data_IF_548516085500
#
_entry.id   IF_548516085500
#
_cell.length_a   1.000
_cell.length_b   1.000
_cell.length_c   1.000
_cell.angle_alpha   90.00
_cell.angle_beta   90.00
_cell.angle_gamma   90.00
#
_symmetry.space_group_name_H-M   'P 1'
#
loop_
_entity.id
_entity.type
_entity.pdbx_description
1 polymer ?
#
# COMPACT_ATOMS: atom_id res chain seq x y z
N UNK A 1 -23.26 -4.78 1.17
CA UNK A 1 -22.60 -3.39 1.32
C UNK A 1 -21.25 -4.02 0.90
N UNK A 2 -20.43 -3.48 -0.31
CA UNK A 2 -19.22 -4.63 -0.05
C UNK A 2 -18.29 -2.96 0.39
N UNK A 3 -17.35 -3.21 1.22
CA UNK A 3 -16.78 -1.69 1.50
C UNK A 3 -14.93 -2.32 1.83
N UNK A 4 -14.21 -1.56 1.05
CA UNK A 4 -13.21 -2.24 0.39
C UNK A 4 -11.87 -0.71 1.85
N UNK A 5 -10.82 -1.08 2.66
CA UNK A 5 -10.14 0.11 2.67
C UNK A 5 -8.83 -1.12 1.84
N UNK A 6 -7.90 0.41 1.16
CA UNK A 6 -6.66 0.24 0.30
C UNK A 6 -5.76 1.59 1.51
N UNK A 7 -4.39 0.93 1.34
CA UNK A 7 -3.54 1.25 2.19
C UNK A 7 -1.86 1.00 2.18
N UNK A 8 -0.99 1.78 3.06
CA UNK A 8 0.56 1.27 2.84
C UNK A 8 0.19 -0.56 3.59
N UNK A 9 1.32 -0.87 2.80
CA UNK A 9 1.95 -2.43 3.71
C UNK A 9 2.85 -1.68 4.97
N UNK A 10 3.09 -0.45 5.37
CA UNK A 10 3.49 0.13 6.03
C UNK A 10 2.91 -0.44 7.63
N UNK A 11 4.14 -0.78 8.69
CA UNK A 11 3.93 -1.48 10.05
C UNK A 11 3.19 -0.39 10.97
N UNK A 12 3.22 0.88 10.49
CA UNK A 12 2.21 1.53 11.60
C UNK A 12 1.15 1.51 11.40
N UNK A 13 0.43 1.38 10.71
CA UNK A 13 -0.73 1.69 10.17
C UNK A 13 -1.70 -0.05 10.44
N UNK A 14 -1.45 -0.75 11.06
CA UNK A 14 -1.99 -2.24 10.29
C UNK A 14 -3.32 -1.94 12.22
N UNK A 15 -3.01 -1.15 13.07
CA UNK A 15 -3.82 -1.20 14.41
C UNK A 15 -5.28 -0.32 13.70
N UNK A 16 -4.65 0.90 12.86
CA UNK A 16 -5.86 1.92 12.13
C UNK A 16 -6.27 1.41 11.07
N UNK A 17 -5.88 0.80 10.55
CA UNK A 17 -6.40 0.04 9.97
C UNK A 17 -7.81 -1.24 10.14
N UNK A 18 -7.27 -1.93 11.16
CA UNK A 18 -7.92 -2.79 11.83
C UNK A 18 -9.60 -2.24 12.42
N UNK A 19 -9.15 -1.01 13.51
CA UNK A 19 -10.01 -0.06 13.85
C UNK A 19 -10.93 0.65 12.62
N UNK A 20 -11.21 0.32 11.65
CA UNK A 20 -11.68 0.91 10.38
C UNK A 20 -12.55 -0.20 9.64
N UNK A 21 -12.13 -1.19 10.00
CA UNK A 21 -12.46 -2.66 9.49
C UNK A 21 -13.56 -3.54 10.20
N UNK A 22 -14.94 -3.29 9.65
CA UNK A 22 -15.47 -5.07 10.26
C UNK A 22 -15.03 -6.02 9.21
N UNK A 23 -15.64 -7.38 10.08
CA UNK A 23 -15.49 -8.64 9.22
C UNK A 23 -15.54 -8.88 8.09
N UNK A 24 -16.54 -8.24 6.99
CA UNK A 24 -16.55 -7.96 5.40
C UNK A 24 -16.10 -7.04 4.97
N UNK A 25 -15.28 -6.23 5.53
CA UNK A 25 -14.59 -5.38 4.51
C UNK A 25 -13.25 -5.99 4.37
N UNK A 26 -12.99 -5.65 3.09
CA UNK A 26 -11.97 -5.97 2.29
C UNK A 26 -10.92 -4.94 2.24
N UNK A 27 -9.41 -5.87 2.64
CA UNK A 27 -8.20 -4.98 2.54
C UNK A 27 -7.09 -4.74 1.51
N UNK A 28 -7.06 -4.11 0.96
CA UNK A 28 -5.43 -4.12 -0.05
C UNK A 28 -4.33 -3.03 0.55
N UNK A 29 -3.50 -3.94 0.55
CA UNK A 29 -2.43 -2.95 0.86
C UNK A 29 -0.78 -3.32 -0.12
N UNK A 30 -0.25 -2.36 -0.37
CA UNK A 30 0.97 -2.53 -1.19
C UNK A 30 1.86 -1.18 -0.92
N UNK A 31 2.90 -1.24 -1.40
CA UNK A 31 3.55 0.11 -0.88
C UNK A 31 3.21 1.56 -1.51
N UNK A 32 2.84 2.32 -0.74
CA UNK A 32 2.45 3.53 -1.10
C UNK A 32 0.83 3.75 -1.16
N UNK A 33 -0.08 2.51 -0.83
CA UNK A 33 -1.05 2.39 -1.22
C UNK A 33 -1.46 2.49 -2.76
N UNK A 34 -0.97 2.21 -3.50
CA UNK A 34 -0.82 2.41 -5.22
C UNK A 34 -2.12 1.62 -5.58
N UNK A 35 -3.27 2.42 -5.89
CA UNK A 35 -4.74 2.08 -6.51
C UNK A 35 -4.21 1.46 -7.91
N UNK A 36 -3.15 1.88 -8.77
CA UNK A 36 -2.86 1.53 -9.74
C UNK A 36 -3.36 -0.54 -10.11
N UNK A 37 -2.67 -0.86 -9.13
CA UNK A 37 -2.31 -2.58 -9.00
C UNK A 37 -3.35 -2.86 -8.52
N UNK A 38 -4.18 -2.35 -8.15
CA UNK A 38 -5.21 -2.92 -7.76
C UNK A 38 -6.49 -2.71 -8.85
N UNK A 39 -6.77 -1.49 -9.68
CA UNK A 39 -7.71 -1.01 -10.05
C UNK A 39 -8.63 -2.29 -11.16
N UNK A 40 -7.75 -2.95 -11.83
CA UNK A 40 -8.67 -4.10 -12.10
C UNK A 40 -9.79 -4.63 -11.47
N UNK A 41 -8.93 -4.95 -10.26
CA UNK A 41 -9.87 -5.91 -9.20
C UNK A 41 -11.06 -5.09 -8.41
N UNK A 42 -11.00 -3.75 -8.48
CA UNK A 42 -11.66 -3.19 -7.59
C UNK A 42 -12.74 -3.05 -8.23
N UNK A 43 -12.62 -2.93 -9.73
CA UNK A 43 -13.63 -2.97 -10.84
C UNK A 43 -14.32 -4.02 -11.45
N UNK A 44 -14.04 -5.53 -11.06
CA UNK A 44 -14.87 -6.21 -10.75
C UNK A 44 -15.47 -6.80 -9.10
N UNK A 45 -14.99 -5.78 -8.31
CA UNK A 45 -15.40 -6.36 -6.81
C UNK A 45 -16.40 -5.17 -6.80
N UNK A 46 -16.62 -4.48 -7.84
CA UNK A 46 -17.68 -2.63 -7.98
C UNK A 46 -17.83 -2.30 -6.34
N UNK A 47 -16.90 -1.39 -5.18
CA UNK A 47 -17.53 -1.45 -3.88
C UNK A 47 -18.31 -0.17 -3.87
N UNK A 48 -18.98 -0.79 -2.27
CA UNK A 48 -20.29 0.26 -2.40
C UNK A 48 -19.43 1.56 -1.60
N UNK A 49 -17.92 1.34 -1.49
CA UNK A 49 -17.19 2.40 -0.14
C UNK A 49 -16.24 1.89 -0.48
N UNK A 50 -15.18 2.89 -0.46
CA UNK A 50 -13.88 2.45 -0.41
C UNK A 50 -13.26 3.50 0.35
N UNK A 51 -12.69 3.50 1.74
CA UNK A 51 -11.67 3.74 2.52
C UNK A 51 -10.30 3.86 1.94
N UNK A 52 -9.72 5.32 1.65
CA UNK A 52 -8.38 5.31 1.32
C UNK A 52 -7.54 5.89 2.13
N UNK A 53 -6.58 5.45 2.75
CA UNK A 53 -5.88 5.56 3.57
C UNK A 53 -4.07 5.45 3.34
N UNK A 54 -3.68 6.47 2.41
CA UNK A 54 -1.98 6.34 2.23
C UNK A 54 -1.65 7.38 3.78
N UNK A 55 -0.33 7.31 3.51
CA UNK A 55 0.57 8.47 4.90
C UNK A 55 1.66 9.01 4.57
N UNK A 56 1.70 9.14 5.62
CA UNK A 56 3.17 10.68 5.42
C UNK A 56 4.48 9.79 5.76
N UNK A 57 5.51 10.17 5.60
CA UNK A 57 6.40 9.32 6.01
C UNK A 57 6.96 8.30 4.90
N UNK A 58 6.06 7.97 3.97
CA UNK A 58 5.67 7.05 3.50
C UNK A 58 7.58 6.57 2.34
N UNK A 59 7.99 5.08 2.73
CA UNK A 59 8.86 4.59 2.69
C UNK A 59 9.07 4.35 0.73
N UNK A 60 7.38 4.11 0.06
CA UNK A 60 7.71 3.95 -1.33
C UNK A 60 7.98 5.57 -1.81
N UNK A 61 7.34 6.33 -1.18
CA UNK A 61 7.40 8.07 -1.94
C UNK A 61 8.75 8.13 -1.33
N UNK A 62 9.92 8.22 -0.58
CA UNK A 62 10.65 8.39 -0.27
C UNK A 62 11.82 7.52 -1.87
N UNK A 63 10.82 6.38 -2.21
CA UNK A 63 12.07 5.32 -3.14
C UNK A 63 11.60 6.57 -4.29
N UNK A 64 10.17 6.71 -4.73
CA UNK A 64 9.85 7.07 -6.24
C UNK A 64 10.88 8.44 -6.15
N UNK A 65 10.79 9.46 -4.94
CA UNK A 65 11.34 10.92 -4.41
C UNK A 65 12.76 10.50 -5.31
N UNK A 66 13.81 9.56 -4.53
CA UNK A 66 15.26 9.13 -5.02
C UNK A 66 15.27 8.64 -6.12
N UNK A 67 14.10 7.81 -6.89
CA UNK A 67 14.67 7.74 -8.30
C UNK A 67 14.61 8.76 -8.97
N UNK A 68 13.54 9.91 -8.78
CA UNK A 68 13.40 10.94 -9.72
C UNK A 68 14.30 12.17 -9.44
N UNK A 69 14.61 12.55 -8.77
CA UNK A 69 15.44 13.62 -7.98
C UNK A 69 17.06 12.97 -7.93
N UNK A 70 17.54 12.17 -7.40
CA UNK A 70 18.24 11.21 -7.49
C UNK A 70 18.64 10.35 -8.33
N UNK A 71 18.50 9.89 -9.50
CA UNK A 71 18.48 9.29 -10.11
C UNK A 71 19.25 7.45 -9.96
N UNK A 72 18.26 6.80 -8.37
CA UNK A 72 18.40 5.50 -7.59
C UNK A 72 17.51 4.70 -8.86
N UNK A 73 18.58 4.09 -8.86
CA UNK A 73 18.02 2.51 -10.00
C UNK A 73 16.98 1.66 -9.12
N UNK A 74 16.02 1.37 -9.43
CA UNK A 74 14.97 0.34 -10.09
C UNK A 74 14.88 -0.67 -10.77
N UNK A 75 14.45 -2.00 -10.65
CA UNK A 75 14.13 -2.87 -11.33
C UNK A 75 12.83 -2.10 -13.16
N UNK A 76 12.62 -2.61 -13.41
CA UNK A 76 11.62 -2.51 -14.47
C UNK A 76 10.36 -2.85 -13.85
N UNK A 77 10.16 -3.89 -13.18
CA UNK A 77 8.91 -3.76 -12.63
C UNK A 77 7.93 -2.33 -11.76
N UNK A 78 9.15 -2.40 -10.72
CA UNK A 78 9.00 -0.81 -9.94
C UNK A 78 9.08 0.34 -10.36
N UNK A 79 9.88 0.29 -11.76
CA UNK A 79 10.04 1.67 -12.44
C UNK A 79 8.14 1.51 -12.64
N UNK A 80 7.97 0.51 -13.80
CA UNK A 80 6.18 0.55 -14.50
C UNK A 80 5.36 0.70 -13.36
N UNK A 81 5.23 0.11 -12.19
CA UNK A 81 4.20 -0.48 -11.34
C UNK A 81 4.05 0.76 -10.31
N UNK A 82 5.54 1.32 -9.96
CA UNK A 82 5.15 2.62 -8.86
C UNK A 82 5.86 3.78 -9.38
N UNK A 83 7.13 3.88 -10.14
CA UNK A 83 7.07 5.13 -10.41
C UNK A 83 6.70 6.15 -11.68
N UNK A 84 7.03 5.48 -12.42
CA UNK A 84 6.20 5.88 -13.79
C UNK A 84 5.38 6.98 -13.81
N UNK A 85 4.50 6.53 -12.81
CA UNK A 85 3.31 7.53 -12.75
C UNK A 85 4.04 9.02 -12.63
N UNK A 86 4.62 8.96 -11.86
CA UNK A 86 5.41 10.65 -11.50
C UNK A 86 6.38 11.19 -12.12
N UNK A 87 6.54 10.02 -13.21
CA UNK A 87 7.94 11.06 -14.15
C UNK A 87 7.52 12.49 -14.78
N UNK A 88 6.45 12.40 -15.04
CA UNK A 88 6.09 13.59 -15.90
C UNK A 88 5.22 15.25 -14.61
N UNK A 89 5.71 14.55 -13.37
CA UNK A 89 4.89 15.62 -11.88
C UNK A 89 5.47 16.18 -11.62
N UNK A 90 5.84 17.77 -11.25
CA UNK A 90 6.35 18.45 -10.85
C UNK A 90 6.54 18.24 -9.18
N UNK A 91 7.68 18.39 -8.43
CA UNK A 91 7.61 18.31 -7.26
C UNK A 91 8.54 19.10 -6.61
N UNK A 92 8.91 19.08 -5.57
CA UNK A 92 10.35 19.64 -4.71
C UNK A 92 9.97 19.07 -3.63
N UNK A 93 9.81 18.71 -2.81
CA UNK A 93 9.62 17.67 -1.40
C UNK A 93 9.01 16.69 -1.20
N UNK A 94 9.22 15.24 -0.14
CA UNK A 94 8.77 14.33 -0.49
C UNK A 94 7.16 14.79 0.07
N UNK A 95 7.26 15.72 0.91
CA UNK A 95 5.15 16.58 1.17
C UNK A 95 4.95 16.02 0.13
N UNK A 96 5.02 17.10 -0.81
CA UNK A 96 4.85 17.51 -2.06
C UNK A 96 4.08 16.38 -2.83
N UNK A 97 4.94 15.31 -2.90
CA UNK A 97 4.80 13.98 -3.52
C UNK A 97 3.70 12.75 -2.71
N UNK A 98 4.05 13.20 -1.75
CA UNK A 98 3.07 12.32 -0.82
C UNK A 98 1.85 12.93 -1.24
N UNK A 99 1.18 14.51 -1.36
CA UNK A 99 0.22 15.00 -1.89
C UNK A 99 -0.47 14.65 -2.87
N UNK A 100 0.59 14.83 -4.02
CA UNK A 100 0.42 14.54 -5.25
C UNK A 100 -0.19 12.39 -5.53
N UNK A 101 0.67 11.81 -4.76
CA UNK A 101 0.48 10.34 -4.71
C UNK A 101 -1.46 10.09 -4.33
N UNK A 102 -1.81 10.38 -3.40
CA UNK A 102 -3.47 11.16 -2.51
C UNK A 102 -4.08 11.50 -3.54
N UNK A 103 -3.99 12.12 -4.60
CA UNK A 103 -4.40 13.20 -5.87
C UNK A 103 -4.91 12.39 -6.75
N UNK A 104 -3.51 11.52 -7.36
CA UNK A 104 -3.56 10.95 -8.80
C UNK A 104 -4.35 9.61 -8.20
N UNK A 105 -3.45 8.84 -6.97
CA UNK A 105 -5.08 7.67 -6.49
C UNK A 105 -6.38 7.83 -6.48
N UNK A 106 -6.54 9.33 -5.85
CA UNK A 106 -8.10 9.04 -5.48
C UNK A 106 -8.70 9.65 -7.26
N UNK A 107 -8.51 10.16 -7.93
CA UNK A 107 -8.91 10.62 -9.49
C UNK A 107 -8.78 9.17 -9.88
N UNK A 108 -7.73 8.12 -9.74
CA UNK A 108 -7.78 6.38 -10.09
C UNK A 108 -9.36 6.20 -9.35
N UNK A 109 -9.63 5.96 -8.07
CA UNK A 109 -10.34 5.37 -7.15
C UNK A 109 -11.76 6.05 -8.06
N UNK A 110 -12.34 7.15 -8.15
CA UNK A 110 -13.41 7.79 -8.58
C UNK A 110 -13.67 7.46 -9.79
N UNK A 111 -13.24 6.73 -10.86
CA UNK A 111 -13.30 5.20 -12.02
C UNK A 111 -14.06 4.50 -11.30
N UNK A 112 -14.03 4.03 -9.99
CA UNK A 112 -14.56 2.62 -9.45
C UNK A 112 -15.96 2.94 -8.56
N UNK A 113 -15.92 3.87 -8.04
CA UNK A 113 -17.38 4.63 -7.03
C UNK A 113 -17.16 5.96 -6.70
N UNK A 114 -17.90 6.66 -6.69
CA UNK A 114 -18.22 8.30 -6.01
C UNK A 114 -18.20 8.09 -4.47
N UNK A 115 -18.30 6.89 -3.72
CA UNK A 115 -18.28 6.80 -2.52
C UNK A 115 -16.94 6.68 -1.42
N UNK A 116 -15.77 7.68 -1.77
CA UNK A 116 -14.45 7.82 -1.23
C UNK A 116 -14.64 8.54 0.00
N UNK A 117 -13.96 8.16 0.89
CA UNK A 117 -13.27 8.64 2.28
C UNK A 117 -12.11 8.30 2.17
N UNK A 118 -11.23 9.80 1.45
CA UNK A 118 -9.92 9.92 1.67
C UNK A 118 -9.35 10.30 2.60
N UNK A 119 -8.00 10.05 3.74
CA UNK A 119 -7.35 10.49 5.00
C UNK A 119 -5.73 9.88 4.55
N UNK A 120 -5.05 11.32 4.21
CA UNK A 120 -3.36 11.15 4.36
C UNK A 120 -3.32 10.62 5.86
N UNK A 121 -3.44 9.93 6.32
CA UNK A 121 -2.41 9.46 7.57
C UNK A 121 -1.39 10.62 8.04
N UNK A 122 -1.03 11.08 9.40
CA UNK A 122 0.10 11.62 9.78
C UNK A 122 0.60 10.50 10.40
N UNK A 123 1.43 9.42 10.12
CA UNK A 123 2.02 8.76 11.16
C UNK A 123 3.06 9.36 12.41
N UNK A 124 3.07 10.30 12.44
CA UNK A 124 3.75 11.03 13.78
C UNK A 124 2.71 11.03 14.95
N UNK A 125 1.45 11.01 14.43
CA UNK A 125 0.73 11.73 15.41
C UNK A 125 -0.21 9.85 15.86
N UNK A 126 0.92 9.23 15.27
CA UNK A 126 0.02 7.64 15.42
C UNK A 126 1.40 6.93 16.92
N UNK A 127 0.25 5.91 17.65
CA UNK A 127 1.02 5.62 18.53
C UNK A 127 2.24 4.20 18.11
N UNK A 128 3.09 4.69 17.67
CA UNK A 128 3.66 3.27 17.20
C UNK A 128 4.16 2.01 17.68
N UNK A 129 3.98 0.81 17.27
CA UNK A 129 4.25 -0.58 17.68
C UNK A 129 5.59 -0.85 17.37
N UNK A 130 5.77 -1.82 18.27
CA UNK A 130 7.26 -2.06 18.14
C UNK A 130 7.15 -2.67 16.49
N UNK A 131 8.87 -2.46 15.98
CA UNK A 131 8.65 -2.50 14.42
C UNK A 131 9.18 -4.26 14.72
N UNK A 132 8.85 -5.24 14.08
CA UNK A 132 8.52 -6.42 13.44
C UNK A 132 9.44 -6.20 12.30
N UNK A 133 10.76 -6.84 11.88
CA UNK A 133 11.34 -6.51 10.34
C UNK A 133 10.89 -7.94 9.80
N UNK A 134 9.47 -8.21 9.40
CA UNK A 134 9.19 -9.20 8.55
C UNK A 134 7.97 -8.81 7.43
N UNK A 135 7.22 -9.26 6.53
CA UNK A 135 6.48 -8.51 5.63
C UNK A 135 5.45 -10.31 5.48
N UNK A 136 4.27 -9.76 5.65
CA UNK A 136 3.09 -11.09 5.93
C UNK A 136 2.36 -10.51 4.59
N UNK A 137 1.98 -11.52 3.50
CA UNK A 137 1.25 -11.58 2.51
C UNK A 137 -0.12 -12.37 3.50
N UNK A 138 -1.59 -11.57 3.20
CA UNK A 138 -2.47 -12.36 3.18
C UNK A 138 -4.01 -11.76 1.58
N UNK A 139 -4.65 -12.43 2.05
CA UNK A 139 -5.62 -12.24 0.80
C UNK A 139 -6.76 -10.85 1.80
N UNK A 140 -7.88 -10.38 1.01
CA UNK A 140 -8.20 -9.10 1.50
C UNK A 140 -9.22 -9.11 1.97
N UNK A 141 -9.71 -10.36 2.13
CA UNK A 141 -10.81 -10.71 3.82
C UNK A 141 -10.28 -11.51 4.25
N UNK A 142 -9.09 -11.63 4.49
CA UNK A 142 -8.47 -11.97 5.98
C UNK A 142 -7.99 -10.65 6.83
N UNK A 143 -7.27 -11.15 8.33
CA UNK A 143 -6.92 -10.44 8.97
C UNK A 143 -5.79 -10.60 8.95
N UNK A 144 -5.07 -9.57 9.06
CA UNK A 144 -3.46 -9.61 9.56
C UNK A 144 -3.15 -9.61 11.05
N UNK A 145 -2.56 -10.29 12.00
CA UNK A 145 -1.98 -10.52 13.54
C UNK A 145 -1.08 -9.98 13.42
N UNK A 146 0.16 -9.57 12.61
CA UNK A 146 1.50 -9.01 13.09
C UNK A 146 1.39 -7.67 12.95
N UNK A 147 0.92 -6.97 13.80
CA UNK A 147 0.50 -5.74 14.56
C UNK A 147 2.35 -5.46 14.45
N UNK A 148 2.80 -4.58 14.13
CA UNK A 148 4.13 -4.01 14.06
C UNK A 148 5.14 -4.54 12.33
N UNK A 149 4.33 -5.29 12.03
CA UNK A 149 4.81 -6.17 10.64
C UNK A 149 4.67 -5.20 9.97
N UNK A 150 4.89 -5.45 8.49
CA UNK A 150 4.61 -5.00 7.13
C UNK A 150 3.67 -5.72 6.39
N UNK A 151 2.48 -5.65 6.31
CA UNK A 151 1.45 -6.28 4.97
C UNK A 151 1.11 -5.85 4.11
N UNK A 152 1.79 -7.14 2.92
CA UNK A 152 1.02 -7.16 2.21
C UNK A 152 -0.63 -7.61 2.05
N UNK A 153 -1.86 -7.08 1.63
CA UNK A 153 -2.83 -7.68 1.21
C UNK A 153 -3.33 -7.28 -0.33
N UNK A 154 -3.39 -8.79 -0.77
CA UNK A 154 -4.12 -8.54 -2.44
C UNK A 154 -4.75 -9.91 -3.44
N UNK A 155 -5.25 -9.92 -4.08
CA UNK A 155 -5.48 -11.31 -4.41
C UNK A 155 -4.73 -12.55 -4.32
N UNK A 156 -3.59 -12.09 -4.97
CA UNK A 156 -2.70 -12.57 -5.03
C UNK A 156 -1.22 -12.39 -4.95
N UNK A 157 -0.30 -13.05 -4.86
CA UNK A 157 1.34 -12.83 -4.76
C UNK A 157 2.13 -12.01 -5.94
N UNK A 158 1.14 -12.79 -7.60
CA UNK A 158 1.62 -11.98 -7.98
C UNK A 158 1.22 -10.56 -8.68
N UNK A 159 0.13 -10.03 -7.86
CA UNK A 159 -0.14 -8.66 -7.90
C UNK A 159 0.69 -7.37 -7.60
N UNK A 160 1.21 -7.95 -6.01
CA UNK A 160 2.05 -7.24 -5.57
C UNK A 160 3.99 -7.88 -5.68
N UNK A 161 4.10 -8.14 -6.72
CA UNK A 161 5.83 -8.82 -6.90
C UNK A 161 6.56 -7.52 -6.99
N UNK A 162 6.11 -6.02 -7.40
CA UNK A 162 6.74 -5.23 -7.25
C UNK A 162 7.32 -4.75 -5.83
N UNK A 163 5.86 -4.71 -4.94
CA UNK A 163 6.20 -4.34 -3.41
C UNK A 163 6.99 -5.48 -2.70
N UNK A 164 7.15 -6.96 -3.27
CA UNK A 164 8.20 -7.83 -2.30
C UNK A 164 9.19 -7.32 -3.13
N UNK A 165 9.21 -7.01 -4.66
CA UNK A 165 10.90 -6.19 -4.92
C UNK A 165 11.47 -5.13 -4.08
N UNK A 166 10.71 -4.30 -3.61
CA UNK A 166 10.65 -2.91 -3.12
C UNK A 166 11.24 -3.58 -1.62
N UNK A 167 10.07 -4.31 -1.43
CA UNK A 167 10.76 -5.23 0.28
C UNK A 167 11.58 -5.50 0.56
N UNK A 168 12.20 -6.24 -0.19
CA UNK A 168 13.26 -7.08 -0.37
C UNK A 168 14.90 -6.23 -0.91
N UNK A 169 14.86 -5.50 -1.76
CA UNK A 169 16.25 -5.01 -2.16
C UNK A 169 15.84 -3.26 -1.57
N UNK A 170 15.33 -2.69 -1.40
CA UNK A 170 15.31 -1.54 -1.08
C UNK A 170 15.27 -1.29 0.25
N UNK A 171 13.80 -1.90 1.07
CA UNK A 171 13.55 -1.61 2.10
C UNK A 171 14.63 -3.00 3.22
N UNK A 172 15.27 -3.88 2.73
CA UNK A 172 16.18 -4.90 3.58
C UNK A 172 15.32 -5.99 4.10
N UNK A 173 14.04 -5.82 4.03
CA UNK A 173 13.28 -7.78 4.50
C UNK A 173 13.35 -8.52 4.17
N UNK A 174 14.19 -9.40 4.62
CA UNK A 174 15.26 -10.99 4.34
C UNK A 174 13.35 -11.87 4.12
N UNK A 175 12.71 -11.59 5.31
CA UNK A 175 11.63 -12.73 6.01
C UNK A 175 10.51 -12.36 4.94
N UNK A 176 9.85 -12.95 4.55
CA UNK A 176 8.80 -12.61 3.27
C UNK A 176 7.95 -14.12 4.06
N UNK A 177 6.19 -13.53 4.42
CA UNK A 177 5.82 -14.97 4.58
C UNK A 177 4.14 -14.85 3.56
N UNK A 178 3.99 -16.10 3.19
CA UNK A 178 2.36 -15.98 2.83
C UNK A 178 1.31 -16.81 3.65
N UNK A 179 0.36 -16.33 3.95
CA UNK A 179 -0.60 -16.46 4.85
C UNK A 179 -1.87 -16.86 4.46
N UNK A 180 -2.04 -16.66 3.06
CA UNK A 180 -3.29 -16.81 2.20
C UNK A 180 -4.09 -18.23 2.55
N UNK A 181 -3.26 -19.38 2.70
CA UNK A 181 -3.81 -20.39 3.58
C UNK A 181 -4.39 -20.62 4.46
N UNK A 182 -3.64 -19.91 5.53
CA UNK A 182 -3.96 -19.66 7.10
C UNK A 182 -2.89 -20.16 8.03
N UNK A 183 -2.12 -20.78 6.82
CA UNK A 183 -0.58 -21.53 7.79
C UNK A 183 0.45 -20.48 7.00
N UNK A 184 1.00 -19.52 7.51
CA UNK A 184 2.13 -19.09 7.37
C UNK A 184 3.28 -19.35 6.61
N UNK A 185 3.63 -19.26 5.58
CA UNK A 185 4.86 -20.03 4.58
C UNK A 185 5.80 -18.93 4.52
N UNK A 186 7.17 -18.87 4.68
CA UNK A 186 8.17 -18.34 3.81
C UNK A 186 8.21 -18.35 2.78
N UNK A 187 8.59 -17.25 2.21
CA UNK A 187 8.78 -17.57 0.59
C UNK A 187 9.99 -16.46 -0.24
#
# INVERSE_FOLDING_TARGET
MVKVIISCMDYRLTEEIQKRADNNTLIFRNAGANVKEFINRLKEIKPDEIIYLPHTDCAAMKLVFNVIKNNDKVNEEAENKLVEQFRKVKFETLEELERINVSINEEMLKQITNNIKTELIDVSKLKWPNKITKVYFYLPNMRAKEVGAYILQSSSLSDVSADIYIAKEKLGFKEIYDCSTGNCKQI
#
